data_IF_642851378617
#
_entry.id   IF_642851378617
#
_cell.length_a   1.000
_cell.length_b   1.000
_cell.length_c   1.000
_cell.angle_alpha   90.00
_cell.angle_beta   90.00
_cell.angle_gamma   90.00
#
_symmetry.space_group_name_H-M   'P 1'
#
loop_
_entity.id
_entity.type
_entity.pdbx_description
1 polymer ?
#
# COMPACT_ATOMS: atom_id res chain seq x y z
N UNK A 1 24.93 64.69 29.49
CA UNK A 1 25.92 64.50 28.59
C UNK A 1 26.00 63.20 28.54
N UNK A 2 25.94 62.76 26.89
CA UNK A 2 26.22 61.73 26.51
C UNK A 2 25.88 60.00 26.88
N UNK A 3 25.54 58.78 26.18
CA UNK A 3 25.15 58.75 24.97
C UNK A 3 24.42 57.19 24.92
N UNK A 4 23.29 57.00 24.79
CA UNK A 4 22.84 55.98 23.98
C UNK A 4 23.82 54.90 23.91
N UNK A 5 23.38 53.54 24.24
CA UNK A 5 23.61 52.07 23.52
C UNK A 5 22.19 51.09 23.90
N UNK A 6 21.31 51.07 22.69
CA UNK A 6 20.33 50.30 22.17
C UNK A 6 20.57 48.90 22.81
N UNK A 7 19.42 48.18 23.74
CA UNK A 7 19.99 46.61 23.64
C UNK A 7 18.08 46.55 22.85
N UNK A 8 18.10 45.45 22.24
CA UNK A 8 17.26 45.13 21.46
C UNK A 8 16.67 44.47 22.17
N UNK A 9 14.89 44.23 21.92
CA UNK A 9 13.80 43.96 21.75
C UNK A 9 14.63 42.27 21.62
N UNK A 10 14.11 40.98 21.83
CA UNK A 10 14.05 39.55 21.08
C UNK A 10 12.35 39.42 21.52
N UNK A 11 11.67 39.66 20.82
CA UNK A 11 10.42 39.33 20.49
C UNK A 11 10.31 37.66 19.77
N UNK A 12 10.16 36.78 21.27
CA UNK A 12 10.13 35.98 20.96
C UNK A 12 8.70 35.62 19.84
N UNK A 13 8.60 35.64 18.59
CA UNK A 13 7.19 35.14 18.27
C UNK A 13 7.01 34.04 18.28
N UNK A 14 6.33 33.23 19.20
CA UNK A 14 5.27 32.33 19.07
C UNK A 14 4.72 31.86 17.66
N UNK A 15 5.65 30.58 16.61
CA UNK A 15 5.08 30.65 15.74
C UNK A 15 3.92 29.24 16.13
N UNK A 16 2.76 29.88 15.96
CA UNK A 16 1.45 28.91 16.53
C UNK A 16 0.85 28.28 15.31
N UNK A 17 1.68 27.45 15.25
CA UNK A 17 1.28 26.29 13.86
C UNK A 17 -0.13 25.90 14.39
N UNK A 18 -1.43 26.71 13.55
CA UNK A 18 -2.17 26.07 14.01
C UNK A 18 -2.46 24.62 13.39
N UNK A 19 -1.95 24.05 14.18
CA UNK A 19 -2.34 22.40 13.52
C UNK A 19 -4.00 22.22 13.60
N UNK A 20 -4.57 22.62 12.76
CA UNK A 20 -5.84 22.33 12.18
C UNK A 20 -6.35 21.14 11.89
N UNK A 21 -6.07 20.15 13.60
CA UNK A 21 -6.43 18.73 13.43
C UNK A 21 -7.99 18.34 13.14
N UNK A 22 -8.65 19.03 11.72
CA UNK A 22 -9.42 18.06 11.67
C UNK A 22 -9.76 16.67 11.91
N UNK A 23 -11.24 16.76 12.73
CA UNK A 23 -11.84 15.12 13.14
C UNK A 23 -11.97 14.40 11.96
N UNK A 24 -11.00 13.83 11.61
CA UNK A 24 -11.22 12.42 10.71
C UNK A 24 -13.03 12.10 10.72
N UNK A 25 -13.31 12.33 9.91
CA UNK A 25 -14.44 11.97 8.86
C UNK A 25 -14.63 10.88 8.05
N UNK A 26 -15.80 10.31 8.15
CA UNK A 26 -16.30 9.17 7.04
C UNK A 26 -17.21 9.68 6.22
N UNK A 27 -17.58 9.80 4.84
CA UNK A 27 -18.84 9.77 4.02
C UNK A 27 -19.12 8.88 4.49
N UNK A 28 -20.53 8.18 4.23
CA UNK A 28 -20.88 6.78 3.82
C UNK A 28 -21.54 7.56 2.66
N UNK A 29 -21.87 6.96 1.45
CA UNK A 29 -22.51 7.53 0.58
C UNK A 29 -22.92 6.13 -0.59
N UNK A 30 -24.31 5.50 -0.58
CA UNK A 30 -24.96 4.69 -0.92
C UNK A 30 -25.98 4.78 -2.12
N UNK A 31 -27.84 4.47 -1.50
CA UNK A 31 -28.85 4.68 -2.49
C UNK A 31 -29.03 6.03 -1.90
N UNK A 32 -29.41 6.25 -0.69
CA UNK A 32 -29.51 7.25 0.11
C UNK A 32 -28.88 8.40 0.15
N UNK A 33 -29.60 9.43 0.72
CA UNK A 33 -28.49 10.78 0.85
C UNK A 33 -26.90 10.69 1.82
N UNK A 34 -25.78 11.18 1.86
CA UNK A 34 -24.91 11.14 2.17
C UNK A 34 -24.61 11.37 3.53
N UNK A 35 -24.36 10.44 4.42
CA UNK A 35 -24.30 9.92 6.02
C UNK A 35 -22.56 10.59 6.22
N UNK A 36 -22.49 11.05 7.29
CA UNK A 36 -21.34 11.48 8.36
C UNK A 36 -20.90 10.98 9.55
N UNK A 37 -20.18 10.33 9.29
CA UNK A 37 -19.56 9.64 10.82
C UNK A 37 -18.08 9.81 11.30
N UNK A 38 -17.95 9.69 12.87
CA UNK A 38 -16.78 10.06 12.88
C UNK A 38 -15.81 8.67 13.57
N UNK A 39 -16.86 7.66 13.29
CA UNK A 39 -16.49 6.45 14.25
C UNK A 39 -16.19 5.04 12.76
N UNK A 40 -15.98 4.42 12.81
CA UNK A 40 -15.64 3.99 11.59
C UNK A 40 -16.88 2.26 12.42
N UNK A 41 -16.85 1.88 13.29
CA UNK A 41 -18.06 1.18 13.74
C UNK A 41 -19.36 1.65 13.58
N UNK A 42 -19.88 2.83 13.50
CA UNK A 42 -21.15 3.43 13.06
C UNK A 42 -21.27 3.60 11.38
N UNK A 43 -20.26 3.89 10.52
CA UNK A 43 -20.42 4.08 9.56
C UNK A 43 -20.81 2.56 8.81
N UNK A 44 -19.89 1.22 9.07
CA UNK A 44 -20.16 0.11 8.84
C UNK A 44 -21.47 -0.54 9.47
N UNK A 45 -21.65 0.03 10.74
CA UNK A 45 -23.35 -0.63 10.94
C UNK A 45 -23.98 0.22 9.73
N UNK A 46 -23.92 1.61 9.76
CA UNK A 46 -24.82 2.32 8.82
C UNK A 46 -24.92 1.49 7.11
N UNK A 47 -23.57 1.24 7.23
CA UNK A 47 -23.34 0.51 5.67
C UNK A 47 -24.45 -0.60 5.32
N UNK A 48 -25.05 -0.32 4.00
CA UNK A 48 -25.53 -1.43 3.12
C UNK A 48 -24.37 -2.27 2.26
N UNK A 49 -24.19 -2.92 1.91
CA UNK A 49 -23.41 -3.69 1.01
C UNK A 49 -23.68 -3.30 -0.68
N UNK A 50 -22.42 -2.72 -0.78
CA UNK A 50 -21.78 -2.03 -2.11
C UNK A 50 -21.76 -0.20 -1.75
N UNK A 51 -21.76 -0.13 -0.62
CA UNK A 51 -21.90 1.51 -0.18
C UNK A 51 -20.12 1.86 -0.45
N UNK A 52 -20.17 2.89 -0.28
CA UNK A 52 -18.67 3.80 -0.41
C UNK A 52 -18.36 4.51 0.46
N UNK A 53 -17.57 4.47 1.63
CA UNK A 53 -16.70 4.95 2.64
C UNK A 53 -15.65 5.49 2.21
N UNK A 54 -15.98 7.12 2.00
CA UNK A 54 -14.76 8.07 1.89
C UNK A 54 -14.69 8.23 3.62
N UNK A 55 -12.83 8.18 3.63
CA UNK A 55 -12.00 8.54 4.78
C UNK A 55 -11.02 10.01 4.47
N UNK A 56 -11.43 11.16 5.56
CA UNK A 56 -10.21 12.26 5.14
C UNK A 56 -9.34 11.41 5.66
N UNK A 57 -8.12 12.26 5.68
CA UNK A 57 -6.69 11.89 6.27
C UNK A 57 -7.46 12.04 8.02
N UNK A 58 -6.18 11.33 8.91
CA UNK A 58 -6.28 10.96 9.90
C UNK A 58 -6.25 9.31 9.71
N UNK A 59 -5.92 9.03 11.60
CA UNK A 59 -6.39 8.20 12.19
C UNK A 59 -7.57 7.11 12.09
N UNK A 60 -8.26 6.16 11.72
CA UNK A 60 -9.60 5.95 12.25
C UNK A 60 -9.20 4.49 12.92
N UNK A 61 -9.28 4.68 14.44
CA UNK A 61 -9.37 3.50 14.95
C UNK A 61 -10.30 2.81 15.31
N UNK A 62 -10.45 1.78 15.35
CA UNK A 62 -11.80 0.70 15.63
C UNK A 62 -11.31 -0.09 17.19
N UNK A 63 -11.70 0.26 18.32
CA UNK A 63 -10.62 0.03 19.45
C UNK A 63 -10.59 -1.30 19.60
N UNK A 64 -11.80 -2.70 19.06
CA UNK A 64 -11.84 -3.65 19.78
C UNK A 64 -11.36 -4.61 18.48
N UNK A 65 -11.05 -4.12 17.68
CA UNK A 65 -11.04 -4.95 16.18
C UNK A 65 -11.80 -4.17 15.43
N UNK A 66 -11.50 -5.02 14.00
CA UNK A 66 -12.49 -3.91 12.94
C UNK A 66 -12.91 -4.84 11.92
N UNK A 67 -13.92 -5.52 11.78
CA UNK A 67 -14.67 -6.61 10.71
C UNK A 67 -15.17 -5.76 10.02
N UNK A 68 -15.04 -6.38 8.58
CA UNK A 68 -15.44 -6.06 7.19
C UNK A 68 -16.20 -7.07 7.25
N UNK A 69 -17.54 -7.71 6.98
CA UNK A 69 -18.19 -8.49 6.73
C UNK A 69 -19.56 -8.09 5.33
N UNK A 70 -19.54 -7.73 4.83
CA UNK A 70 -20.11 -7.26 3.40
C UNK A 70 -19.79 -6.43 2.29
N UNK A 71 -19.78 -6.88 1.07
CA UNK A 71 -18.65 -6.00 -0.16
C UNK A 71 -19.42 -4.32 0.25
N UNK A 72 -18.35 -4.10 0.60
CA UNK A 72 -17.90 -2.29 0.38
C UNK A 72 -16.53 -1.74 -0.11
N UNK A 73 -16.85 -0.24 -0.34
CA UNK A 73 -15.56 0.20 -0.96
C UNK A 73 -14.98 1.21 -0.22
N UNK A 74 -13.82 1.18 0.13
CA UNK A 74 -13.24 2.14 1.22
C UNK A 74 -12.24 2.67 0.22
N UNK A 75 -12.64 4.11 0.13
CA UNK A 75 -11.12 5.20 -0.19
C UNK A 75 -10.92 6.15 0.92
N UNK A 76 -9.83 5.97 0.63
CA UNK A 76 -8.98 6.97 1.76
C UNK A 76 -8.53 7.99 1.11
N UNK A 77 -7.46 9.29 1.97
CA UNK A 77 -7.12 10.29 1.49
C UNK A 77 -5.46 9.88 0.58
N UNK A 78 -4.88 8.57 0.63
CA UNK A 78 -3.57 8.49 0.12
C UNK A 78 -2.77 7.82 1.26
N UNK A 79 -1.79 7.69 0.84
CA UNK A 79 -0.79 6.80 1.93
C UNK A 79 0.31 7.79 1.77
N UNK A 80 0.92 8.14 0.60
CA UNK A 80 1.90 9.21 0.22
C UNK A 80 1.82 10.27 1.32
N UNK A 81 3.16 10.66 2.29
CA UNK A 81 2.68 12.25 3.14
C UNK A 81 2.91 13.61 2.07
N UNK A 82 3.43 13.14 1.05
CA UNK A 82 3.80 14.28 0.42
C UNK A 82 2.34 15.11 -0.13
N UNK A 83 2.50 13.89 -0.93
CA UNK A 83 0.82 14.15 -2.30
C UNK A 83 -0.17 14.00 -1.27
N UNK A 84 -0.50 13.82 -0.32
CA UNK A 84 -1.62 13.75 1.15
C UNK A 84 -0.88 14.64 2.42
N UNK A 85 0.12 15.93 1.97
CA UNK A 85 0.40 16.94 2.40
C UNK A 85 -0.85 17.98 3.02
N UNK A 86 -1.88 17.92 2.04
CA UNK A 86 -3.16 18.69 2.41
C UNK A 86 -3.87 18.19 3.59
N UNK A 87 -4.25 16.80 2.95
CA UNK A 87 -5.36 16.13 3.54
C UNK A 87 -4.83 15.61 4.73
N UNK A 88 -3.96 15.30 5.15
CA UNK A 88 -3.49 14.08 5.59
C UNK A 88 -3.67 12.06 5.12
N UNK A 89 -2.56 11.51 5.51
CA UNK A 89 -2.94 10.25 5.13
C UNK A 89 -4.11 9.32 5.37
N UNK A 90 -4.94 8.91 5.21
CA UNK A 90 -5.54 7.31 5.91
C UNK A 90 -4.90 6.30 6.32
N UNK A 91 -5.62 6.16 7.76
CA UNK A 91 -5.18 5.26 8.42
C UNK A 91 -6.14 4.40 8.97
N UNK A 92 -5.85 3.32 9.37
CA UNK A 92 -6.76 1.88 9.61
C UNK A 92 -6.13 1.55 10.53
N UNK A 93 -6.41 1.67 12.42
CA UNK A 93 -5.88 1.24 13.05
C UNK A 93 -6.65 0.63 13.91
N UNK A 94 -6.40 -0.17 15.29
CA UNK A 94 -6.79 -1.30 15.69
C UNK A 94 -6.77 -1.01 17.31
N UNK A 95 -6.92 -1.21 18.59
CA UNK A 95 -6.76 -1.65 19.57
C UNK A 95 -5.36 -2.77 20.38
N UNK A 96 -4.60 -2.34 20.57
CA UNK A 96 -3.88 -3.44 21.56
C UNK A 96 -3.46 -4.78 20.53
N UNK A 97 -3.57 -5.55 20.40
CA UNK A 97 -3.43 -6.74 19.28
C UNK A 97 -4.77 -7.32 18.95
N UNK A 98 -5.46 -6.42 18.30
CA UNK A 98 -6.66 -7.04 17.73
C UNK A 98 -6.56 -6.43 16.31
N UNK A 99 -6.95 -7.41 15.46
CA UNK A 99 -7.01 -7.37 13.84
C UNK A 99 -7.58 -6.97 13.18
N UNK A 100 -7.39 -6.06 11.77
CA UNK A 100 -8.35 -6.60 11.07
C UNK A 100 -8.68 -7.06 9.83
N UNK A 101 -9.92 -7.37 9.98
CA UNK A 101 -10.56 -8.71 9.48
C UNK A 101 -11.61 -8.68 8.31
N UNK A 102 -11.07 -9.44 7.50
CA UNK A 102 -12.28 -9.69 6.01
C UNK A 102 -12.83 -10.76 6.09
N UNK A 103 -13.84 -10.87 6.05
CA UNK A 103 -14.38 -12.77 6.01
C UNK A 103 -15.38 -12.58 4.01
N UNK A 104 -15.49 -14.10 4.36
CA UNK A 104 -15.86 -14.25 3.42
C UNK A 104 -17.17 -13.16 2.87
N UNK A 105 -18.20 -12.67 3.75
CA UNK A 105 -18.95 -11.87 3.09
C UNK A 105 -19.33 -10.68 2.40
N UNK A 106 -17.43 -10.55 2.68
CA UNK A 106 -16.69 -9.11 1.97
C UNK A 106 -16.50 -9.36 0.73
N UNK A 107 -16.39 -10.61 0.27
CA UNK A 107 -16.54 -10.29 -1.34
C UNK A 107 -16.75 -9.37 -2.34
N UNK A 108 -15.43 -8.83 -2.94
CA UNK A 108 -15.76 -7.87 -4.18
C UNK A 108 -15.41 -6.31 -3.45
N UNK A 109 -15.14 -6.16 -2.05
CA UNK A 109 -15.26 -5.32 -1.67
C UNK A 109 -13.24 -4.51 -2.38
N UNK A 110 -13.49 -3.11 -1.61
CA UNK A 110 -12.81 -2.44 -2.43
C UNK A 110 -11.83 -1.32 -1.73
N UNK A 111 -10.43 -1.38 -1.63
CA UNK A 111 -9.80 -0.49 -1.05
C UNK A 111 -8.95 0.43 -1.89
N UNK A 112 -8.51 1.48 -1.37
CA UNK A 112 -7.83 2.78 -2.23
C UNK A 112 -7.14 3.75 -0.87
N UNK A 113 -5.95 4.23 -1.37
CA UNK A 113 -5.06 5.47 -0.70
C UNK A 113 -5.45 4.96 0.84
N UNK A 114 -5.79 3.96 1.16
CA UNK A 114 -5.30 3.43 2.81
C UNK A 114 -4.13 2.74 3.72
N UNK A 115 -3.89 3.07 4.45
CA UNK A 115 -2.22 2.39 5.44
C UNK A 115 -3.29 1.56 6.32
N UNK A 116 -3.22 0.18 6.30
CA UNK A 116 -3.54 -0.44 7.32
C UNK A 116 -2.30 -0.84 8.36
N UNK A 117 -2.93 -0.15 9.48
CA UNK A 117 -1.72 -0.47 10.64
C UNK A 117 -2.74 -0.87 11.74
N UNK A 118 -3.11 -2.02 11.78
CA UNK A 118 -3.53 -2.63 13.05
C UNK A 118 -2.95 -3.21 14.01
N UNK A 119 -3.24 -3.43 15.27
CA UNK A 119 -2.92 -3.40 16.66
C UNK A 119 -2.18 -5.12 16.63
N UNK A 120 -2.81 -5.78 15.74
CA UNK A 120 -2.73 -7.16 15.24
C UNK A 120 -2.20 -6.99 14.11
N UNK A 121 -2.90 -8.10 13.52
CA UNK A 121 -2.64 -8.51 11.51
C UNK A 121 -3.81 -8.08 10.95
N UNK A 122 -3.43 -8.21 9.62
CA UNK A 122 -4.78 -8.10 8.97
C UNK A 122 -4.90 -9.79 8.29
N UNK A 123 -6.32 -10.10 8.28
CA UNK A 123 -6.45 -11.39 8.02
C UNK A 123 -8.04 -11.45 7.42
N UNK A 124 -7.91 -12.70 6.45
CA UNK A 124 -9.28 -13.17 6.37
C UNK A 124 -10.04 -14.50 6.49
N UNK A 125 -11.23 -14.12 7.31
CA UNK A 125 -11.97 -14.96 8.21
C UNK A 125 -11.18 -14.58 9.92
N UNK A 126 -12.22 -15.17 10.66
CA UNK A 126 -12.57 -15.60 11.91
C UNK A 126 -12.10 -16.93 12.40
N UNK A 127 -12.16 -17.55 11.42
CA UNK A 127 -12.34 -19.14 11.70
C UNK A 127 -12.22 -19.65 9.50
N UNK A 128 -11.65 -21.08 10.04
CA UNK A 128 -11.76 -21.74 8.49
C UNK A 128 -13.41 -21.44 7.83
N UNK A 129 -14.11 -21.33 8.60
CA UNK A 129 -15.40 -21.21 7.83
C UNK A 129 -15.79 -19.56 6.82
N UNK A 130 -15.00 -18.59 7.29
CA UNK A 130 -14.95 -18.04 6.57
C UNK A 130 -13.88 -16.68 6.37
N UNK A 131 -13.09 -17.66 5.78
CA UNK A 131 -11.83 -17.00 5.20
C UNK A 131 -11.67 -17.39 3.96
N UNK A 132 -12.72 -16.76 2.90
CA UNK A 132 -12.78 -17.09 1.42
C UNK A 132 -13.15 -15.56 1.27
N UNK A 133 -13.05 -14.76 1.52
CA UNK A 133 -13.37 -13.69 0.80
C UNK A 133 -12.60 -13.88 -0.86
N UNK A 134 -13.30 -13.13 -2.01
CA UNK A 134 -13.15 -13.78 -3.01
C UNK A 134 -13.05 -11.83 -3.76
N UNK A 135 -12.36 -11.62 -4.74
CA UNK A 135 -12.26 -10.38 -5.54
C UNK A 135 -12.33 -9.54 -4.84
N UNK A 136 -11.33 -9.41 -3.99
CA UNK A 136 -10.79 -7.89 -3.21
C UNK A 136 -10.28 -7.72 -4.33
N UNK A 137 -10.10 -6.29 -3.90
CA UNK A 137 -9.27 -5.50 -4.72
C UNK A 137 -8.57 -4.13 -3.64
N UNK A 138 -7.28 -4.45 -3.60
CA UNK A 138 -6.40 -3.44 -3.16
C UNK A 138 -5.70 -2.35 -4.05
N UNK A 139 -5.76 -1.15 -3.98
CA UNK A 139 -5.15 -0.44 -4.71
C UNK A 139 -4.51 0.90 -4.37
N UNK A 140 -2.98 1.33 -4.29
CA UNK A 140 -2.29 2.07 -3.35
C UNK A 140 -2.88 1.71 -1.81
N UNK A 141 -2.41 1.09 -1.73
CA UNK A 141 -2.49 0.62 -0.21
C UNK A 141 -1.62 0.40 0.49
N UNK A 142 -1.12 0.93 1.85
CA UNK A 142 0.26 0.26 2.62
C UNK A 142 0.03 -0.76 3.38
N UNK A 143 0.41 -1.90 4.05
CA UNK A 143 0.40 -2.90 4.80
C UNK A 143 1.22 -2.77 6.01
N UNK A 144 1.33 -2.49 7.33
CA UNK A 144 2.26 -2.05 7.52
C UNK A 144 2.57 -3.36 8.78
N UNK A 145 1.63 -4.51 8.92
CA UNK A 145 1.55 -5.71 9.60
C UNK A 145 1.33 -6.61 8.67
N UNK A 146 0.97 -8.08 8.78
CA UNK A 146 1.33 -9.20 8.94
C UNK A 146 -0.24 -8.98 8.08
N UNK A 147 0.15 -9.48 6.72
CA UNK A 147 -1.56 -10.24 5.92
C UNK A 147 -1.27 -11.28 5.57
N UNK A 148 -2.36 -12.07 6.27
CA UNK A 148 -3.04 -13.61 5.57
C UNK A 148 -4.32 -13.58 4.71
N UNK A 149 -3.90 -13.73 3.61
CA UNK A 149 -5.21 -14.39 2.51
C UNK A 149 -5.89 -15.68 3.15
N UNK A 150 -6.42 -15.77 4.34
CA UNK A 150 -6.75 -17.04 5.23
C UNK A 150 -6.54 -17.22 6.38
N UNK A 151 -7.43 -17.69 7.29
CA UNK A 151 -7.63 -17.99 8.56
C UNK A 151 -6.58 -19.55 8.83
N UNK A 152 -6.43 -20.45 8.18
CA UNK A 152 -6.08 -21.90 7.95
C UNK A 152 -5.47 -21.99 6.21
N UNK A 153 -4.28 -22.64 6.27
CA UNK A 153 -3.91 -23.55 5.03
C UNK A 153 -4.86 -24.22 4.42
N UNK A 154 -5.86 -23.69 3.13
CA UNK A 154 -6.76 -24.70 2.31
C UNK A 154 -7.08 -23.24 1.69
N UNK A 155 -7.20 -22.04 2.39
CA UNK A 155 -8.17 -20.95 2.09
C UNK A 155 -8.34 -20.86 0.21
N UNK A 156 -9.28 -20.67 0.03
CA UNK A 156 -9.96 -20.85 -1.33
C UNK A 156 -10.22 -19.09 -1.69
N UNK A 157 -9.82 -18.20 -0.66
CA UNK A 157 -9.66 -16.31 -1.31
C UNK A 157 -8.88 -16.14 -2.36
N UNK A 158 -9.39 -14.69 -2.82
CA UNK A 158 -8.62 -14.29 -3.83
C UNK A 158 -8.67 -12.71 -3.86
N UNK A 159 -7.84 -12.05 -4.36
CA UNK A 159 -7.62 -10.43 -3.82
C UNK A 159 -6.29 -9.96 -5.31
N UNK A 160 -6.66 -8.95 -5.74
CA UNK A 160 -5.82 -8.40 -6.45
C UNK A 160 -4.55 -6.96 -5.72
N UNK A 161 -3.50 -6.92 -5.34
CA UNK A 161 -3.00 -6.06 -5.03
C UNK A 161 -2.15 -5.40 -6.21
N UNK A 162 -2.32 -3.84 -6.50
CA UNK A 162 -2.10 -2.98 -7.24
C UNK A 162 -1.56 -2.01 -6.92
N UNK A 163 -0.18 -1.50 -6.79
CA UNK A 163 0.71 -0.39 -6.91
C UNK A 163 0.54 -0.06 -5.04
N UNK A 164 0.40 -1.53 -4.49
CA UNK A 164 0.45 -1.54 -2.67
C UNK A 164 2.43 -1.67 -2.33
N UNK A 165 2.21 -1.40 -0.85
CA UNK A 165 3.38 -1.27 -0.11
C UNK A 165 3.08 -2.48 1.36
N UNK A 166 3.94 -3.79 1.45
CA UNK A 166 4.34 -4.24 2.15
C UNK A 166 4.91 -3.98 2.91
N UNK A 167 4.93 -4.08 4.36
CA UNK A 167 6.32 -3.77 5.70
C UNK A 167 6.67 -4.87 6.23
N UNK A 168 5.55 -5.90 5.97
CA UNK A 168 5.76 -7.72 6.90
C UNK A 168 5.28 -8.19 6.05
N UNK A 169 5.41 -9.50 5.96
CA UNK A 169 4.69 -10.64 5.79
C UNK A 169 3.87 -10.38 4.96
N UNK A 170 3.73 -11.36 4.33
CA UNK A 170 2.20 -11.71 2.67
C UNK A 170 2.04 -13.06 2.83
N UNK A 171 1.09 -13.67 3.76
CA UNK A 171 0.93 -14.70 3.36
C UNK A 171 -0.36 -15.09 2.37
N UNK A 172 0.04 -16.58 1.47
CA UNK A 172 -1.41 -17.01 0.48
C UNK A 172 -2.05 -17.81 1.45
N UNK A 173 -1.67 -18.43 2.51
CA UNK A 173 -2.25 -19.58 3.10
C UNK A 173 -3.09 -20.49 1.90
N UNK A 174 -2.88 -20.78 0.85
CA UNK A 174 -3.37 -21.72 -0.24
C UNK A 174 -4.56 -20.91 -1.39
N UNK A 175 -4.29 -19.52 -0.75
CA UNK A 175 -5.41 -18.32 -1.45
C UNK A 175 -4.22 -17.91 -2.51
N UNK A 176 -5.59 -17.30 -3.47
CA UNK A 176 -5.16 -16.74 -5.06
C UNK A 176 -4.48 -14.71 -5.01
N UNK A 177 -3.46 -14.56 -5.50
CA UNK A 177 -3.23 -12.86 -5.72
C UNK A 177 -2.64 -13.00 -6.78
N UNK A 178 -3.00 -12.04 -7.30
CA UNK A 178 -3.18 -10.89 -8.45
C UNK A 178 -1.74 -10.31 -7.91
N UNK A 179 -0.47 -9.71 -8.15
CA UNK A 179 0.18 -8.53 -7.32
C UNK A 179 0.89 -7.89 -8.85
N UNK A 180 0.50 -6.54 -8.77
CA UNK A 180 1.12 -5.69 -9.85
C UNK A 180 1.73 -4.39 -9.35
N UNK A 181 3.24 -4.10 -9.44
CA UNK A 181 3.39 -2.64 -9.09
C UNK A 181 3.61 -2.23 -7.45
N UNK A 182 3.68 -3.89 -7.45
CA UNK A 182 4.02 -3.68 -5.52
C UNK A 182 5.46 -3.45 -5.33
N UNK A 183 5.58 -2.96 -3.72
CA UNK A 183 6.94 -3.13 -3.14
C UNK A 183 6.28 -3.71 -1.78
N UNK A 184 7.48 -4.53 -1.82
CA UNK A 184 7.10 -5.45 -0.71
C UNK A 184 8.80 -5.13 0.03
N UNK A 185 8.97 -4.30 0.85
CA UNK A 185 9.87 -3.53 1.67
C UNK A 185 10.10 -4.39 2.69
N UNK A 186 11.30 -5.34 3.21
CA UNK A 186 11.49 -6.59 3.87
C UNK A 186 10.48 -7.68 4.13
N UNK A 187 9.69 -7.73 3.56
CA UNK A 187 8.42 -8.31 3.46
C UNK A 187 8.22 -9.47 2.63
N UNK A 188 8.22 -10.53 3.46
CA UNK A 188 8.56 -12.06 3.05
C UNK A 188 7.09 -12.55 2.31
N UNK A 189 6.99 -13.15 0.94
CA UNK A 189 5.77 -13.62 -0.04
C UNK A 189 5.61 -15.17 0.39
N UNK A 190 4.84 -15.59 0.85
CA UNK A 190 4.84 -16.70 1.35
C UNK A 190 3.65 -17.81 1.33
N UNK A 191 3.51 -19.24 1.58
CA UNK A 191 2.11 -19.75 1.40
C UNK A 191 1.34 -19.76 0.09
N UNK A 192 1.85 -19.50 -1.05
CA UNK A 192 0.88 -19.68 -2.13
C UNK A 192 1.09 -20.93 -2.71
N UNK A 193 0.18 -22.04 -1.97
CA UNK A 193 0.65 -23.50 -2.67
C UNK A 193 -0.56 -23.90 -2.66
N UNK A 194 -1.22 -24.97 -3.25
CA UNK A 194 -0.66 -25.94 -4.24
C UNK A 194 -0.89 -24.61 -5.48
N UNK A 195 -1.30 -23.81 -5.93
CA UNK A 195 -0.99 -22.44 -7.37
C UNK A 195 -2.14 -21.44 -6.71
N UNK A 196 -1.55 -20.06 -7.09
CA UNK A 196 -2.55 -18.99 -7.02
C UNK A 196 -1.61 -17.78 -7.32
N UNK A 197 -0.46 -17.82 -7.41
CA UNK A 197 0.48 -16.16 -6.95
C UNK A 197 0.44 -15.99 -8.70
N UNK A 198 0.46 -14.49 -8.95
CA UNK A 198 0.77 -13.93 -10.28
C UNK A 198 1.51 -12.43 -9.60
N UNK A 199 2.99 -12.58 -9.80
CA UNK A 199 3.34 -11.47 -9.56
C UNK A 199 4.15 -11.02 -10.84
N UNK A 200 4.14 -9.49 -10.96
CA UNK A 200 4.54 -8.82 -12.02
C UNK A 200 4.97 -7.56 -11.68
N UNK A 201 5.86 -7.00 -12.42
CA UNK A 201 6.14 -5.69 -12.41
C UNK A 201 6.39 -5.25 -10.98
N UNK A 202 6.88 -6.18 -10.25
CA UNK A 202 7.04 -5.89 -8.56
C UNK A 202 8.76 -5.77 -8.24
N UNK A 203 8.90 -5.06 -6.60
CA UNK A 203 9.94 -4.73 -6.43
C UNK A 203 9.96 -5.33 -5.23
N UNK A 204 10.70 -6.93 -5.04
CA UNK A 204 11.03 -7.07 -3.40
C UNK A 204 12.37 -6.98 -2.97
N UNK A 205 12.56 -6.19 -1.98
CA UNK A 205 13.47 -5.52 -1.27
C UNK A 205 13.83 -6.35 0.41
N UNK A 206 15.37 -6.86 -0.06
CA UNK A 206 15.59 -7.72 0.79
C UNK A 206 14.94 -8.89 1.66
N UNK A 207 13.81 -9.60 0.96
CA UNK A 207 13.10 -9.86 0.99
C UNK A 207 12.83 -11.38 0.31
N UNK A 208 12.47 -12.49 0.95
CA UNK A 208 12.41 -13.94 -0.13
C UNK A 208 10.83 -14.13 -0.74
N UNK A 209 10.88 -14.44 -1.83
CA UNK A 209 9.25 -15.71 -2.05
C UNK A 209 9.50 -16.71 -1.58
N UNK A 210 8.47 -17.73 -1.03
CA UNK A 210 9.09 -18.69 -0.30
C UNK A 210 7.65 -19.57 -0.24
N UNK A 211 7.78 -20.87 0.22
CA UNK A 211 7.12 -21.76 0.58
C UNK A 211 5.68 -21.99 0.10
N UNK A 212 5.96 -21.74 -1.32
CA UNK A 212 5.15 -21.62 -2.30
C UNK A 212 5.32 -22.41 -3.96
N UNK A 213 4.28 -22.80 -4.45
CA UNK A 213 4.11 -23.49 -5.85
C UNK A 213 3.11 -23.05 -6.81
N UNK A 214 3.84 -23.12 -8.04
CA UNK A 214 2.57 -23.20 -9.25
C UNK A 214 2.72 -21.63 -9.45
N UNK A 215 3.49 -20.93 -8.92
CA UNK A 215 3.16 -19.09 -8.89
C UNK A 215 3.85 -18.75 -10.59
N UNK A 216 3.58 -18.00 -11.23
CA UNK A 216 4.04 -16.90 -12.22
C UNK A 216 4.51 -15.64 -11.45
N UNK A 217 6.18 -15.49 -12.14
CA UNK A 217 6.82 -14.37 -11.17
C UNK A 217 7.37 -13.32 -13.29
N UNK A 218 7.34 -12.45 -12.62
CA UNK A 218 7.90 -11.94 -13.92
C UNK A 218 7.96 -10.29 -14.21
N UNK A 219 9.04 -9.71 -14.70
CA UNK A 219 9.51 -8.33 -15.09
C UNK A 219 9.60 -7.56 -13.66
N UNK A 220 9.99 -8.30 -12.06
CA UNK A 220 10.49 -8.51 -11.13
C UNK A 220 12.18 -7.87 -10.69
N UNK A 221 12.10 -6.77 -9.75
CA UNK A 221 13.43 -7.14 -8.92
C UNK A 221 13.48 -7.71 -7.66
N UNK A 222 14.90 -8.78 -7.60
CA UNK A 222 14.99 -9.18 -5.92
C UNK A 222 16.21 -8.36 -5.34
N UNK A 223 16.43 -7.98 -4.64
CA UNK A 223 17.20 -7.21 -3.79
C UNK A 223 17.96 -7.91 -2.39
N UNK A 224 17.40 -9.58 -2.68
CA UNK A 224 17.73 -10.27 -1.26
C UNK A 224 19.37 -11.02 -1.43
N UNK A 225 20.00 -10.75 -0.82
CA UNK A 225 21.33 -11.20 -0.80
C UNK A 225 21.57 -12.70 -0.69
N UNK A 226 21.15 -13.21 -1.71
CA UNK A 226 21.18 -14.62 -1.82
C UNK A 226 20.31 -15.68 -2.44
N UNK A 227 19.91 -16.84 -3.28
CA UNK A 227 18.43 -16.77 -3.55
C UNK A 227 16.88 -16.88 -3.24
N UNK A 228 16.37 -15.39 -3.84
CA UNK A 228 14.95 -15.03 -3.41
C UNK A 228 14.27 -15.84 -3.56
N UNK A 229 14.22 -17.22 -3.74
CA UNK A 229 13.45 -18.46 -4.04
C UNK A 229 13.36 -19.37 -3.40
N UNK A 230 12.90 -19.58 -2.00
CA UNK A 230 13.32 -20.61 -1.00
C UNK A 230 11.97 -21.56 -0.58
N UNK A 231 12.56 -22.96 -0.69
CA UNK A 231 11.25 -23.82 -0.76
C UNK A 231 10.05 -23.60 -1.66
N UNK A 232 10.35 -23.76 -2.75
CA UNK A 232 9.37 -23.51 -3.61
C UNK A 232 8.88 -24.71 -4.71
N UNK A 233 8.31 -24.58 -5.77
CA UNK A 233 8.41 -26.10 -6.67
C UNK A 233 7.25 -25.28 -7.38
N UNK A 234 7.50 -25.57 -9.11
CA UNK A 234 6.84 -25.39 -10.15
C UNK A 234 6.89 -24.09 -10.64
N UNK A 235 7.77 -23.24 -10.15
CA UNK A 235 7.55 -21.44 -9.90
C UNK A 235 7.85 -21.53 -11.88
N UNK A 236 7.26 -20.61 -12.14
CA UNK A 236 7.79 -19.95 -13.63
C UNK A 236 8.07 -18.34 -13.53
N UNK A 237 9.57 -18.41 -13.38
CA UNK A 237 10.57 -16.99 -13.13
C UNK A 237 10.91 -16.61 -14.45
N UNK A 238 10.35 -15.46 -15.08
CA UNK A 238 11.12 -14.67 -16.28
C UNK A 238 11.52 -13.14 -15.92
N UNK A 239 12.33 -12.59 -16.84
CA UNK A 239 12.47 -11.17 -16.64
C UNK A 239 12.82 -10.64 -15.60
N UNK A 240 13.40 -11.48 -15.08
CA UNK A 240 13.76 -10.98 -13.26
C UNK A 240 15.28 -10.02 -13.18
N UNK A 241 15.10 -9.34 -11.98
CA UNK A 241 16.54 -8.83 -12.14
C UNK A 241 16.56 -9.26 -10.40
N UNK A 242 18.49 -9.86 -10.32
CA UNK A 242 18.55 -10.31 -9.15
C UNK A 242 19.80 -9.78 -8.56
N UNK A 243 19.76 -9.38 -7.32
CA UNK A 243 21.10 -9.17 -7.10
C UNK A 243 22.32 -10.37 -6.31
N UNK A 244 21.42 -11.53 -5.92
CA UNK A 244 22.08 -12.92 -5.81
C UNK A 244 22.52 -13.39 -7.04
N UNK A 245 23.55 -14.46 -6.67
CA UNK A 245 24.19 -15.22 -8.19
C UNK A 245 23.43 -16.55 -8.29
N UNK A 246 22.44 -16.70 -7.67
CA UNK A 246 21.48 -17.87 -7.90
C UNK A 246 20.18 -17.34 -7.75
N UNK A 247 19.18 -18.44 -8.69
CA UNK A 247 17.32 -18.07 -7.86
C UNK A 247 17.12 -18.58 -6.98
N UNK A 248 17.38 -20.03 -6.97
CA UNK A 248 16.64 -20.88 -5.55
C UNK A 248 17.56 -21.71 -4.89
N UNK A 249 16.79 -21.47 -4.17
CA UNK A 249 17.87 -22.92 -2.86
C UNK A 249 16.66 -23.68 -1.87
N UNK A 250 16.97 -24.82 -1.72
CA UNK A 250 16.24 -25.59 -1.50
C UNK A 250 14.77 -25.78 -1.74
N UNK A 251 14.97 -25.80 -3.41
CA UNK A 251 13.94 -25.61 -3.67
C UNK A 251 13.79 -27.15 -5.17
N UNK A 252 12.27 -27.78 -4.96
CA UNK A 252 12.45 -28.74 -5.91
C UNK A 252 12.51 -28.36 -7.16
N UNK A 253 13.37 -29.28 -8.14
CA UNK A 253 13.62 -29.35 -9.51
C UNK A 253 12.94 -28.93 -10.95
N UNK A 254 11.11 -29.25 -10.69
CA UNK A 254 10.29 -28.81 -11.85
C UNK A 254 9.96 -26.82 -11.80
N UNK A 255 10.93 -25.97 -11.19
CA UNK A 255 10.93 -24.84 -11.54
C UNK A 255 11.36 -24.70 -12.79
N UNK A 256 11.21 -22.81 -12.94
CA UNK A 256 11.54 -22.92 -14.95
C UNK A 256 12.00 -21.37 -14.47
N UNK A 257 13.27 -21.36 -15.47
CA UNK A 257 13.84 -19.78 -15.40
C UNK A 257 13.79 -19.23 -16.89
N UNK A 258 13.86 -18.25 -17.14
CA UNK A 258 13.82 -17.51 -18.73
C UNK A 258 13.99 -16.03 -18.19
N UNK A 259 15.69 -15.53 -18.98
CA UNK A 259 15.69 -14.08 -19.35
C UNK A 259 15.66 -13.47 -18.22
N UNK A 260 16.43 -14.37 -16.91
CA UNK A 260 16.96 -13.73 -15.73
C UNK A 260 17.89 -13.31 -15.67
N UNK A 261 18.18 -12.00 -15.25
CA UNK A 261 19.57 -11.02 -14.72
C UNK A 261 20.26 -11.04 -13.60
N UNK A 262 21.34 -11.83 -12.98
CA UNK A 262 21.81 -12.00 -11.97
C UNK A 262 22.85 -11.55 -11.74
N UNK A 263 23.73 -11.31 -10.31
CA UNK A 263 24.23 -10.79 -9.56
C UNK A 263 24.62 -9.40 -9.78
N UNK A 264 23.69 -8.46 -9.77
CA UNK A 264 23.53 -7.59 -9.75
C UNK A 264 23.88 -6.63 -8.64
N UNK A 265 24.71 -5.35 -8.13
CA UNK A 265 25.28 -4.83 -7.36
C UNK A 265 23.24 -3.96 -6.71
N UNK A 266 22.84 -4.18 -5.40
CA UNK A 266 22.09 -3.41 -5.48
C UNK A 266 21.84 -2.06 -5.64
N UNK A 267 23.18 -1.46 -5.13
CA UNK A 267 23.18 0.19 -4.82
C UNK A 267 23.20 0.71 -6.51
N UNK A 268 23.24 -0.54 -7.39
CA UNK A 268 23.52 0.12 -8.87
C UNK A 268 22.11 -0.14 -9.80
N UNK A 269 20.62 -0.77 -9.30
CA UNK A 269 19.68 -1.07 -9.65
C UNK A 269 18.95 0.05 -10.02
N UNK A 270 18.95 1.24 -8.88
CA UNK A 270 17.83 1.99 -8.83
C UNK A 270 18.47 2.95 -8.97
N UNK A 271 17.43 4.51 -9.47
CA UNK A 271 17.95 5.98 -9.06
C UNK A 271 18.51 6.34 -7.61
N UNK A 272 17.58 6.07 -6.58
CA UNK A 272 17.51 6.35 -5.27
C UNK A 272 17.41 4.90 -4.41
N UNK A 273 17.78 4.40 -4.37
CA UNK A 273 17.41 3.16 -3.21
C UNK A 273 18.78 2.46 -2.46
N UNK A 274 19.00 2.48 -1.81
CA UNK A 274 20.63 1.78 -1.27
C UNK A 274 20.96 1.22 -0.38
N UNK A 275 19.94 1.45 0.77
CA UNK A 275 19.58 0.24 2.10
C UNK A 275 19.08 -0.47 2.32
N UNK A 276 18.23 -1.37 1.29
CA UNK A 276 17.40 -1.86 0.99
C UNK A 276 16.06 -1.75 2.00
N UNK A 277 15.41 -0.84 2.05
CA UNK A 277 14.42 -0.14 2.75
C UNK A 277 13.71 1.08 2.21
N UNK A 278 12.67 0.49 1.78
CA UNK A 278 12.03 1.40 1.26
C UNK A 278 11.35 2.76 2.01
N UNK A 279 11.52 3.98 1.45
CA UNK A 279 11.03 5.14 1.69
C UNK A 279 10.20 5.81 0.81
N UNK A 280 9.19 6.73 1.41
CA UNK A 280 8.70 7.35 0.03
C UNK A 280 9.56 8.29 -0.80
N UNK A 281 10.62 8.24 0.11
CA UNK A 281 11.58 9.61 -0.85
C UNK A 281 12.47 8.85 -1.85
N UNK A 282 12.60 7.47 -1.58
CA UNK A 282 13.10 6.54 -2.59
C UNK A 282 12.96 7.04 -4.02
N UNK A 283 14.02 6.98 -4.86
CA UNK A 283 13.45 6.65 -7.13
C UNK A 283 13.94 5.37 -7.24
N UNK A 284 12.47 4.60 -7.04
CA UNK A 284 12.91 2.98 -7.34
C UNK A 284 12.69 3.24 -9.22
N UNK A 285 12.95 4.17 -10.11
CA UNK A 285 13.19 3.86 -11.23
C UNK A 285 14.64 3.08 -11.34
N UNK A 286 14.64 2.34 -12.59
CA UNK A 286 16.13 1.75 -12.43
C UNK A 286 16.69 3.05 -13.01
N UNK A 287 18.30 3.09 -12.48
CA UNK A 287 19.32 3.18 -12.87
C UNK A 287 19.82 3.34 -14.37
N UNK A 288 20.11 4.27 -15.15
CA UNK A 288 20.38 4.04 -16.53
C UNK A 288 21.08 3.51 -17.28
N UNK A 289 22.25 2.72 -15.57
CA UNK A 289 23.23 1.95 -16.26
C UNK A 289 22.54 0.63 -16.35
N UNK A 290 21.41 0.27 -15.64
CA UNK A 290 20.88 -1.27 -14.95
C UNK A 290 20.69 -1.72 -16.27
N UNK A 291 21.22 -3.17 -16.40
CA UNK A 291 20.57 -3.89 -17.36
C UNK A 291 19.14 -4.68 -17.00
N UNK A 292 18.79 -3.79 -16.44
CA UNK A 292 16.96 -4.02 -16.53
C UNK A 292 16.17 -3.24 -17.11
N UNK A 293 16.75 -2.31 -17.72
CA UNK A 293 16.10 -1.27 -19.04
C UNK A 293 16.16 -1.94 -20.03
N UNK A 294 14.29 -1.41 -20.65
CA UNK A 294 14.35 -2.64 -21.77
C UNK A 294 14.14 -3.93 -21.83
N UNK A 295 14.65 -4.47 -20.15
CA UNK A 295 14.63 -6.35 -20.38
C UNK A 295 13.04 -6.99 -20.33
N UNK A 296 12.16 -6.41 -19.95
CA UNK A 296 10.75 -6.56 -19.67
C UNK A 296 10.26 -7.55 -20.67
N UNK A 297 9.57 -8.61 -20.51
CA UNK A 297 9.07 -9.12 -21.88
C UNK A 297 8.03 -8.80 -22.75
N UNK A 298 8.11 -7.28 -22.53
CA UNK A 298 7.42 -6.30 -23.93
C UNK A 298 8.29 -5.23 -24.05
N UNK A 299 9.10 -5.38 -23.79
CA UNK A 299 10.15 -4.31 -24.04
C UNK A 299 10.47 -3.16 -23.19
N UNK A 300 9.50 -3.33 -22.06
CA UNK A 300 9.09 -2.17 -21.09
C UNK A 300 10.47 -2.44 -20.20
N UNK A 301 10.68 -1.84 -18.77
CA UNK A 301 11.83 -2.04 -17.78
C UNK A 301 11.40 -2.92 -17.11
N UNK A 302 12.19 -3.75 -16.12
CA UNK A 302 11.89 -4.38 -15.15
C UNK A 302 11.64 -3.94 -14.16
N UNK A 303 10.38 -4.12 -13.17
CA UNK A 303 10.33 -3.29 -11.94
C UNK A 303 8.78 -2.25 -11.66
N UNK A 304 8.79 -1.71 -11.10
CA UNK A 304 7.03 -1.00 -11.09
C UNK A 304 7.35 0.29 -11.52
N UNK A 305 7.81 0.53 -12.71
CA UNK A 305 7.82 1.92 -13.80
C UNK A 305 7.70 0.84 -15.07
N UNK A 306 7.95 -0.58 -14.99
CA UNK A 306 8.21 -1.14 -16.60
C UNK A 306 7.10 -1.56 -17.31
N UNK A 307 5.96 -0.77 -17.37
CA UNK A 307 4.60 -1.03 -17.79
C UNK A 307 4.12 0.14 -18.67
N UNK A 308 3.05 0.13 -19.39
CA UNK A 308 2.06 0.23 -20.11
C UNK A 308 0.92 1.33 -19.29
N UNK A 309 0.81 1.37 -17.96
CA UNK A 309 0.33 1.90 -16.83
C UNK A 309 1.41 1.48 -15.11
N UNK A 310 2.42 2.36 -15.04
CA UNK A 310 3.68 2.03 -14.36
C UNK A 310 3.01 2.73 -12.99
N UNK A 311 3.79 2.26 -11.66
CA UNK A 311 3.28 3.13 -10.70
C UNK A 311 3.18 4.17 -10.81
N UNK A 312 2.53 4.95 -10.25
CA UNK A 312 1.64 6.38 -9.60
C UNK A 312 2.64 6.90 -8.87
N UNK A 313 3.76 7.73 -8.90
CA UNK A 313 3.95 8.53 -8.22
C UNK A 313 3.02 9.48 -7.03
N UNK A 314 3.53 9.13 -5.87
CA UNK A 314 2.35 9.76 -4.65
C UNK A 314 1.90 8.91 -4.09
N UNK A 315 1.34 7.63 -5.26
CA UNK A 315 0.63 6.85 -4.87
C UNK A 315 -0.79 7.39 -4.28
N UNK A 316 -1.39 8.26 -5.05
CA UNK A 316 -2.78 9.02 -4.65
C UNK A 316 -3.56 8.49 -5.61
N UNK A 317 -4.70 7.82 -4.41
CA UNK A 317 -6.35 7.26 -5.00
C UNK A 317 -7.20 7.61 -6.17
N UNK A 318 -7.63 7.70 -6.61
CA UNK A 318 -8.69 7.58 -8.09
C UNK A 318 -9.67 8.73 -7.89
N UNK A 319 -9.88 9.34 -6.65
CA UNK A 319 -10.72 10.12 -6.17
C UNK A 319 -9.93 11.66 -6.43
N UNK A 320 -10.51 12.28 -6.65
CA UNK A 320 -10.36 14.15 -6.63
C UNK A 320 -9.18 14.35 -5.47
N UNK A 321 -8.45 15.11 -5.75
CA UNK A 321 -7.13 15.67 -4.77
C UNK A 321 -7.09 16.70 -4.34
N UNK A 322 -7.23 17.20 -3.00
CA UNK A 322 -6.87 18.33 -2.92
C UNK A 322 -5.32 18.67 -3.05
N UNK A 323 -4.96 19.57 -3.89
CA UNK A 323 -3.37 19.95 -3.79
C UNK A 323 -3.00 20.83 -3.34
N UNK A 324 -4.03 22.56 -2.95
CA UNK A 324 -4.06 23.64 -1.74
C UNK A 324 -5.21 23.17 -1.60
N UNK A 325 -5.73 24.29 0.23
CA UNK A 325 -6.34 24.76 0.64
C UNK A 325 -5.88 25.67 1.90
N UNK A 326 -6.55 27.25 1.02
CA UNK A 326 -5.83 28.24 1.89
C UNK A 326 -7.83 28.99 2.31
N UNK A 327 -7.81 28.74 4.00
CA UNK A 327 -8.94 29.42 4.67
C UNK A 327 -8.32 29.94 5.63
N UNK A 328 -9.18 31.36 5.49
CA UNK A 328 -8.57 32.18 6.28
C UNK A 328 -9.21 31.98 7.49
N UNK A 329 -8.56 32.32 8.79
CA UNK A 329 -8.80 32.18 9.92
C UNK A 329 -9.80 32.99 10.79
N UNK A 330 -10.57 34.05 9.90
CA UNK A 330 -11.44 34.64 10.21
C UNK A 330 -12.50 35.12 9.29
N UNK A 331 -13.75 35.58 9.14
CA UNK A 331 -14.41 36.22 8.11
C UNK A 331 -13.64 37.70 7.73
N UNK A 332 -13.81 38.09 6.02
CA UNK A 332 -13.36 39.48 6.05
C UNK A 332 -14.62 40.51 6.23
N UNK A 333 -14.04 41.38 5.98
CA UNK A 333 -14.64 42.71 6.00
C UNK A 333 -16.33 43.33 5.72
N UNK A 334 -16.81 41.95 5.10
CA UNK A 334 -18.12 41.66 4.46
C UNK A 334 -18.92 40.31 5.02
N UNK A 335 -18.19 39.52 6.57
CA UNK A 335 -18.92 38.64 6.95
C UNK A 335 -18.64 37.48 6.07
N UNK A 336 -17.32 37.52 4.84
CA UNK A 336 -17.07 36.14 4.54
C UNK A 336 -16.48 35.31 4.57
N UNK A 337 -16.26 34.29 4.85
CA UNK A 337 -14.76 33.43 5.29
C UNK A 337 -14.34 33.00 3.70
N UNK A 338 -12.42 34.05 3.46
CA UNK A 338 -12.46 33.66 1.92
C UNK A 338 -11.67 32.05 2.25
N UNK A 339 -12.00 31.16 1.00
CA UNK A 339 -12.00 29.85 0.97
C UNK A 339 -11.34 29.97 -0.26
N UNK A 340 -9.89 29.25 -0.70
CA UNK A 340 -9.66 29.04 -1.57
C UNK A 340 -8.68 27.34 -1.77
N UNK A 341 -9.62 26.69 -2.89
CA UNK A 341 -9.41 25.23 -2.55
C UNK A 341 -9.17 25.11 -4.41
N UNK A 342 -7.82 24.41 -4.47
CA UNK A 342 -7.33 23.94 -5.77
C UNK A 342 -7.59 22.07 -5.81
N UNK A 343 -8.48 21.63 -6.33
CA UNK A 343 -8.72 20.23 -6.55
C UNK A 343 -7.92 19.73 -7.95
N UNK A 344 -7.62 18.37 -8.28
CA UNK A 344 -7.71 17.82 -9.30
C UNK A 344 -8.39 16.55 -9.66
N UNK A 345 -8.58 16.25 -10.81
CA UNK A 345 -9.37 15.01 -10.59
C UNK A 345 -7.81 14.31 -10.94
N UNK A 346 -7.50 12.63 -10.62
CA UNK A 346 -6.37 11.79 -10.73
C UNK A 346 -6.66 10.53 -11.94
N UNK A 347 -5.56 10.90 -12.53
CA UNK A 347 -5.44 9.68 -13.38
C UNK A 347 -5.68 8.47 -12.75
N UNK A 348 -6.10 7.36 -14.03
CA UNK A 348 -6.35 5.74 -13.46
C UNK A 348 -5.26 5.49 -13.31
#
# INVERSE_FOLDING_TARGET
>A
MNTQRLLLICGLGALSYSTMAQNPRIVLQGSGDPQVFTTIEDALAAAQPNDKLYFSGGTFLAATGLVIDKPLHFVGAGIHPDSSSTTGTTTLSTGGSTEITITTDASRSTFTGIIFNPGGDIQYGTSAADDDPTDLVFQRCAFNRKTYLGFAEGASSSSSFDECIFRDVLTGRASKAVITHCIFDHATISLFRPSGLFLKNSVVLAARFQNSSNAIVQNCVFTYNGAPLWQVAGVQISNCLITGAGMFSNSGSSNQEANNIYGQLANTIFVNETNGIYDFGDDLHLSPSSPGVGAGNDGTDIGIYGSASPYKEGASPYNPHYQAATIDAATNGNGELPVNIRMAAQPH
#
